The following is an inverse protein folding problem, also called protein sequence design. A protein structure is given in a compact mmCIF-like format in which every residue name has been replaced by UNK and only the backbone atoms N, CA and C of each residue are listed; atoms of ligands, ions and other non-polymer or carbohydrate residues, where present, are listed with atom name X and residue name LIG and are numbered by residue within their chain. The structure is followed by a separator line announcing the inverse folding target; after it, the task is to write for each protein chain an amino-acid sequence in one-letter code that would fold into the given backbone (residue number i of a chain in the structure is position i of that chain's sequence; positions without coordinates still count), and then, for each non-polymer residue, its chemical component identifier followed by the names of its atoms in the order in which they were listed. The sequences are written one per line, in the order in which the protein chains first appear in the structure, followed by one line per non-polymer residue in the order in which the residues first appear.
data_IF_529856038020
#
_entry.id   IF_529856038020
#
_cell.length_a   1.000
_cell.length_b   1.000
_cell.length_c   1.000
_cell.angle_alpha   90.00
_cell.angle_beta   90.00
_cell.angle_gamma   90.00
#
_symmetry.space_group_name_H-M   'P 1'
#
loop_
_entity.id
_entity.type
_entity.pdbx_description
1 polymer ?
#
# COMPACT_ATOMS: atom_id res chain seq x y z
N UNK A 1 26.95 22.72 -6.76
CA UNK A 1 25.56 21.84 -7.02
C UNK A 1 26.06 20.54 -5.93
N UNK A 2 25.10 20.42 -5.27
CA UNK A 2 25.11 18.92 -4.96
C UNK A 2 24.45 17.81 -5.68
N UNK A 3 24.87 16.67 -6.18
CA UNK A 3 24.44 16.19 -7.19
C UNK A 3 22.64 15.76 -7.11
N UNK A 4 22.21 15.66 -8.03
CA UNK A 4 20.37 15.80 -8.14
C UNK A 4 20.64 13.58 -7.80
N UNK A 5 20.91 13.57 -6.68
CA UNK A 5 20.17 12.07 -6.18
C UNK A 5 19.34 11.26 -7.47
N UNK A 6 20.07 11.02 -7.94
CA UNK A 6 18.79 9.99 -9.63
C UNK A 6 17.83 9.09 -8.05
N UNK A 7 16.87 9.55 -8.26
CA UNK A 7 15.87 8.53 -7.50
C UNK A 7 15.73 7.05 -8.36
N UNK A 8 16.36 6.06 -7.66
CA UNK A 8 16.05 4.48 -7.84
C UNK A 8 14.41 4.65 -8.16
N UNK A 9 14.41 4.32 -9.48
CA UNK A 9 13.12 4.17 -10.21
C UNK A 9 13.09 2.44 -10.01
N UNK A 10 11.18 1.94 -9.93
CA UNK A 10 10.90 0.74 -9.81
C UNK A 10 11.14 0.24 -11.15
N UNK A 11 11.45 -1.20 -10.88
CA UNK A 11 11.28 -2.06 -12.21
C UNK A 11 10.31 -2.34 -12.07
N UNK A 12 9.32 -2.40 -13.18
CA UNK A 12 8.42 -3.35 -13.54
C UNK A 12 8.29 -4.44 -15.04
N UNK A 13 7.80 -5.29 -14.78
CA UNK A 13 7.74 -6.32 -15.72
C UNK A 13 6.28 -6.42 -15.56
N UNK A 14 5.59 -6.23 -17.30
CA UNK A 14 4.19 -6.94 -17.32
C UNK A 14 4.21 -7.87 -18.24
N UNK A 15 3.15 -8.97 -18.14
CA UNK A 15 3.45 -9.93 -18.95
C UNK A 15 2.04 -10.72 -19.16
N UNK A 16 1.58 -11.41 -19.79
CA UNK A 16 0.00 -11.86 -20.08
C UNK A 16 0.23 -12.94 -20.21
N UNK A 17 -1.21 -13.55 -19.18
CA UNK A 17 -0.78 -15.20 -18.75
C UNK A 17 -2.00 -15.57 -18.29
N UNK A 18 -2.48 -16.60 -18.50
CA UNK A 18 -3.05 -17.40 -17.63
C UNK A 18 -2.50 -17.59 -15.80
N UNK A 19 -3.43 -18.02 -14.80
CA UNK A 19 -3.40 -18.21 -13.29
C UNK A 19 -2.38 -18.94 -13.37
N UNK A 20 -2.33 -20.29 -13.69
CA UNK A 20 -1.11 -21.61 -14.10
C UNK A 20 0.16 -20.66 -14.34
N UNK A 21 0.91 -20.25 -15.12
CA UNK A 21 1.74 -19.39 -15.55
C UNK A 21 1.79 -18.51 -14.34
N UNK A 22 0.90 -17.95 -13.98
CA UNK A 22 1.30 -16.90 -12.75
C UNK A 22 1.87 -17.35 -11.67
N UNK A 23 1.33 -18.62 -11.33
CA UNK A 23 1.97 -19.81 -9.75
C UNK A 23 2.86 -20.43 -10.12
N UNK A 24 3.19 -20.65 -11.82
CA UNK A 24 5.14 -20.66 -12.04
C UNK A 24 5.83 -20.15 -11.76
N UNK A 25 5.28 -19.00 -12.17
CA UNK A 25 6.50 -17.20 -12.15
C UNK A 25 6.79 -17.04 -10.42
N UNK A 26 5.11 -17.52 -9.79
CA UNK A 26 5.00 -17.10 -7.96
C UNK A 26 6.19 -17.97 -7.76
N UNK A 27 6.32 -19.45 -7.62
CA UNK A 27 7.40 -20.54 -7.30
C UNK A 27 8.28 -19.94 -7.45
N UNK A 28 8.82 -19.51 -8.61
CA UNK A 28 10.45 -19.19 -9.03
C UNK A 28 10.74 -18.15 -8.41
N UNK A 29 9.70 -16.75 -7.65
CA UNK A 29 10.20 -16.08 -6.75
C UNK A 29 10.47 -16.64 -5.44
N UNK A 30 9.80 -17.80 -4.98
CA UNK A 30 9.79 -18.64 -3.74
C UNK A 30 11.24 -17.92 -2.72
N UNK A 31 11.14 -17.10 -2.05
CA UNK A 31 11.80 -16.75 -1.50
C UNK A 31 12.91 -15.57 -1.95
N UNK A 32 12.55 -15.23 -2.71
CA UNK A 32 12.85 -13.94 -3.41
C UNK A 32 12.56 -12.56 -2.40
N UNK A 33 13.75 -11.78 -1.71
CA UNK A 33 13.03 -10.60 -1.38
C UNK A 33 13.50 -9.59 -2.22
N UNK A 34 12.24 -8.74 -1.98
CA UNK A 34 11.98 -6.98 -2.61
C UNK A 34 11.02 -7.73 -4.16
N UNK A 35 11.06 -8.65 -4.27
CA UNK A 35 9.85 -8.64 -5.21
C UNK A 35 8.45 -8.95 -4.88
N UNK A 36 7.56 -8.07 -5.48
CA UNK A 36 6.17 -8.27 -5.53
C UNK A 36 5.43 -9.02 -6.61
N UNK A 37 4.60 -9.79 -6.68
CA UNK A 37 4.18 -10.30 -7.65
C UNK A 37 2.49 -9.63 -7.77
N UNK A 38 2.04 -9.90 -8.73
CA UNK A 38 0.44 -9.47 -9.22
C UNK A 38 0.03 -10.14 -9.94
N UNK A 39 -1.17 -10.58 -10.14
CA UNK A 39 -2.17 -10.79 -11.10
C UNK A 39 -3.78 -10.66 -11.34
N UNK A 40 -4.14 -10.18 -11.98
CA UNK A 40 -5.23 -10.11 -12.61
C UNK A 40 -5.92 -10.25 -14.05
N UNK A 41 -7.12 -10.63 -14.28
CA UNK A 41 -7.41 -10.68 -15.38
C UNK A 41 -6.32 -10.73 -16.62
N UNK A 42 -5.29 -12.31 -16.46
CA UNK A 42 -5.05 -12.39 -17.46
C UNK A 42 -3.40 -11.40 -17.56
N UNK A 43 -3.26 -10.63 -16.64
CA UNK A 43 -2.22 -9.50 -16.85
C UNK A 43 -1.28 -10.21 -15.37
N UNK A 44 0.36 -10.35 -15.41
CA UNK A 44 0.83 -10.76 -14.42
C UNK A 44 1.96 -9.58 -14.61
N UNK A 45 2.42 -9.34 -13.23
CA UNK A 45 3.03 -7.87 -13.00
C UNK A 45 3.84 -8.39 -12.14
N UNK A 46 5.24 -7.92 -11.99
CA UNK A 46 6.29 -8.27 -11.33
C UNK A 46 7.03 -7.09 -11.21
N UNK A 47 7.19 -6.91 -9.81
CA UNK A 47 7.45 -5.07 -9.63
C UNK A 47 8.80 -5.54 -8.60
N UNK A 48 9.79 -4.78 -8.52
CA UNK A 48 11.04 -4.37 -8.05
C UNK A 48 11.25 -3.06 -7.62
N UNK A 49 10.53 -2.87 -6.03
CA UNK A 49 10.72 -1.77 -5.82
C UNK A 49 11.90 -0.52 -5.60
N UNK A 50 12.06 0.52 -5.87
CA UNK A 50 13.07 1.40 -5.57
C UNK A 50 13.24 1.53 -4.49
N UNK A 51 14.64 2.26 -4.02
CA UNK A 51 14.73 2.49 -2.82
C UNK A 51 13.75 3.87 -1.97
N UNK A 52 13.36 4.61 -2.81
CA UNK A 52 12.47 5.98 -2.07
C UNK A 52 11.26 5.19 -2.09
N UNK A 53 10.30 4.32 -3.23
CA UNK A 53 9.17 3.54 -2.79
C UNK A 53 9.16 2.48 -1.34
N UNK A 54 10.50 1.83 -0.86
CA UNK A 54 10.45 1.40 0.22
C UNK A 54 10.55 2.27 1.40
N UNK A 55 11.23 3.51 0.88
CA UNK A 55 11.06 4.60 2.29
C UNK A 55 9.84 4.87 2.66
N UNK A 56 9.16 5.35 1.78
CA UNK A 56 7.51 5.69 1.77
C UNK A 56 6.90 4.96 2.43
N UNK A 57 7.03 3.37 2.06
CA UNK A 57 6.06 2.66 2.16
C UNK A 57 6.10 2.40 3.73
N UNK A 58 7.72 1.90 3.56
CA UNK A 58 8.01 2.15 5.63
C UNK A 58 7.17 3.45 6.94
N UNK A 59 7.74 4.67 5.98
CA UNK A 59 7.22 5.79 6.66
C UNK A 59 5.89 5.72 7.05
N UNK A 60 4.85 5.94 5.86
CA UNK A 60 3.65 5.48 5.98
C UNK A 60 2.81 4.47 6.95
N UNK A 61 3.59 3.26 7.19
CA UNK A 61 3.46 2.30 7.76
C UNK A 61 3.83 2.16 9.47
N UNK A 62 4.66 3.37 9.50
CA UNK A 62 5.27 3.59 10.78
C UNK A 62 4.56 4.39 11.27
N UNK A 63 3.64 5.38 10.89
CA UNK A 63 2.80 6.44 11.23
C UNK A 63 1.71 6.04 11.61
N UNK A 64 1.19 5.39 10.85
CA UNK A 64 -0.44 4.65 10.60
C UNK A 64 -0.37 3.86 12.33
N UNK A 65 0.66 3.11 11.83
CA UNK A 65 0.79 2.23 13.71
C UNK A 65 1.08 3.24 14.14
N UNK A 66 1.87 4.28 14.64
CA UNK A 66 2.06 5.01 15.78
C UNK A 66 0.41 5.29 16.18
N UNK A 67 -0.22 5.88 15.02
CA UNK A 67 -1.41 6.65 15.23
C UNK A 67 -2.75 5.26 15.75
N UNK A 68 -2.63 3.76 15.15
CA UNK A 68 -3.66 2.97 15.97
C UNK A 68 -3.39 2.63 16.85
N UNK A 69 -1.99 2.91 17.65
CA UNK A 69 -1.38 2.03 18.67
C UNK A 69 -2.15 3.63 19.81
N UNK A 70 -1.85 4.78 19.54
CA UNK A 70 -2.38 5.83 20.49
C UNK A 70 -3.88 5.89 20.91
N UNK A 71 -5.02 5.52 19.66
CA UNK A 71 -5.92 5.55 19.74
C UNK A 71 -6.34 4.16 20.29
N UNK A 72 -5.79 3.05 20.60
CA UNK A 72 -6.05 2.42 21.34
C UNK A 72 -6.58 1.21 20.34
N UNK A 73 -6.49 1.30 19.06
CA UNK A 73 -7.44 0.45 17.62
C UNK A 73 -6.67 -0.87 17.74
N UNK A 74 -7.61 -1.87 17.77
CA UNK A 74 -6.71 -3.62 17.89
C UNK A 74 -6.18 -3.26 16.11
N UNK A 75 -5.27 -3.69 15.72
CA UNK A 75 -5.22 -4.03 14.24
C UNK A 75 -4.17 -5.09 14.50
N UNK A 76 -3.59 -5.56 13.69
CA UNK A 76 -2.32 -6.43 12.77
C UNK A 76 -2.06 -6.20 11.71
N UNK A 77 -1.10 -5.52 11.62
CA UNK A 77 -0.35 -5.72 10.58
C UNK A 77 0.11 -6.56 9.54
N UNK A 78 0.21 -6.49 8.03
CA UNK A 78 -0.16 -8.01 7.57
C UNK A 78 1.06 -7.12 6.65
N UNK A 79 1.42 -6.03 6.36
CA UNK A 79 2.42 -5.45 5.27
C UNK A 79 2.14 -5.91 3.78
N UNK A 80 2.97 -6.80 2.97
CA UNK A 80 3.15 -7.09 2.01
C UNK A 80 2.46 -8.29 1.94
N UNK A 81 1.69 -9.11 2.56
CA UNK A 81 1.37 -10.24 2.80
C UNK A 81 0.56 -10.52 1.28
N UNK A 82 0.94 -11.72 0.74
CA UNK A 82 0.01 -12.55 -0.84
C UNK A 82 -1.50 -12.21 0.03
N UNK A 83 -2.12 -11.43 -0.71
CA UNK A 83 -3.37 -11.72 -0.77
C UNK A 83 -4.16 -11.79 -2.06
N UNK A 84 -4.86 -13.45 -1.80
CA UNK A 84 -5.23 -13.98 -3.15
C UNK A 84 -6.82 -14.44 -3.21
N UNK A 85 -7.41 -14.55 -4.06
CA UNK A 85 -8.67 -15.32 -4.32
C UNK A 85 -8.12 -16.43 -5.83
N UNK A 86 -8.03 -17.40 -5.42
CA UNK A 86 -7.43 -18.62 -6.25
C UNK A 86 -8.08 -18.14 -7.77
N UNK A 87 -7.40 -18.47 -8.96
CA UNK A 87 -7.86 -18.43 -10.48
C UNK A 87 -8.63 -17.01 -10.51
N UNK A 88 -8.40 -15.86 -9.66
CA UNK A 88 -8.76 -14.86 -10.46
C UNK A 88 -7.87 -13.45 -9.94
N UNK A 89 -7.28 -13.21 -8.82
CA UNK A 89 -6.46 -12.01 -8.30
C UNK A 89 -5.62 -12.74 -7.28
N UNK A 90 -4.36 -12.16 -7.74
CA UNK A 90 -3.16 -12.25 -5.97
C UNK A 90 -2.77 -10.82 -6.29
N UNK A 91 -2.51 -10.01 -5.12
CA UNK A 91 -1.82 -8.59 -4.86
C UNK A 91 -1.05 -8.84 -3.91
N UNK A 92 0.22 -8.38 -3.66
CA UNK A 92 0.81 -7.61 -2.22
C UNK A 92 1.00 -6.06 -2.60
N UNK A 93 0.25 -5.35 -1.65
CA UNK A 93 -0.02 -4.49 -1.21
C UNK A 93 2.03 -3.95 -0.80
N UNK A 94 2.37 -2.63 -0.37
CA UNK A 94 3.24 -1.82 0.07
C UNK A 94 3.04 -2.32 1.66
N UNK A 95 2.03 -1.92 2.11
CA UNK A 95 1.42 -2.17 3.58
C UNK A 95 -0.12 -2.52 3.57
N UNK A 96 -0.44 -3.60 4.68
CA UNK A 96 -1.84 -3.75 4.81
C UNK A 96 -2.31 -4.08 6.39
N UNK A 97 -3.08 -3.83 6.68
CA UNK A 97 -3.83 -3.86 8.05
C UNK A 97 -5.30 -4.55 8.02
N UNK A 98 -5.01 -5.24 9.32
CA UNK A 98 -6.63 -6.18 9.80
C UNK A 98 -7.05 -4.77 10.62
N UNK A 99 -8.10 -4.37 10.81
CA UNK A 99 -8.92 -3.14 12.16
C UNK A 99 -9.51 -3.88 12.71
N UNK A 100 -9.68 -4.05 13.92
CA UNK A 100 -10.50 -4.36 14.79
C UNK A 100 -10.75 -6.02 15.16
N UNK A 101 -10.50 -6.56 14.04
CA UNK A 101 -9.71 -8.43 14.37
C UNK A 101 -8.69 -8.84 12.66
N UNK A 102 -8.52 -9.98 13.17
CA UNK A 102 -7.55 -10.42 12.07
C UNK A 102 -8.68 -11.17 11.36
N UNK A 103 -8.57 -10.94 9.90
CA UNK A 103 -8.80 -11.47 8.86
C UNK A 103 -7.76 -12.02 7.46
N UNK A 104 -8.80 -12.68 6.61
CA UNK A 104 -7.76 -13.21 5.71
C UNK A 104 -7.47 -12.14 4.91
N UNK A 105 -8.67 -11.35 4.36
CA UNK A 105 -8.30 -10.68 3.61
C UNK A 105 -8.38 -8.71 4.25
N UNK A 106 -7.12 -8.35 4.65
CA UNK A 106 -7.20 -6.94 5.70
C UNK A 106 -8.34 -5.71 5.20
N UNK A 107 -8.68 -5.24 5.97
CA UNK A 107 -9.21 -3.86 5.98
C UNK A 107 -9.12 -2.83 5.21
N UNK A 108 -7.75 -2.37 5.07
CA UNK A 108 -6.86 -1.71 4.58
C UNK A 108 -5.84 -2.30 3.60
N UNK A 109 -5.18 -1.48 2.38
CA UNK A 109 -4.56 -1.66 1.52
C UNK A 109 -3.53 -0.60 1.24
N UNK A 110 -2.54 -0.44 1.33
CA UNK A 110 -1.76 0.93 1.01
C UNK A 110 -0.67 0.81 -0.17
N UNK A 111 -0.93 1.51 -1.01
CA UNK A 111 0.20 1.84 -2.61
C UNK A 111 1.10 2.44 -1.93
N UNK A 112 2.39 2.76 -2.62
CA UNK A 112 2.66 3.73 -3.00
C UNK A 112 2.99 3.38 -4.77
N UNK A 113 3.06 4.64 -5.26
CA UNK A 113 2.81 4.68 -6.52
C UNK A 113 4.11 5.78 -7.30
N UNK A 114 4.68 5.84 -7.30
CA UNK A 114 5.61 6.24 -8.78
C UNK A 114 5.70 6.27 -10.38
N UNK A 115 5.02 5.32 -10.50
CA UNK A 115 4.90 5.01 -11.62
C UNK A 115 3.12 5.09 -12.34
N UNK A 116 2.74 5.79 -12.80
CA UNK A 116 0.97 5.93 -13.44
C UNK A 116 0.89 4.49 -13.36
N UNK A 117 -0.54 4.49 -12.78
CA UNK A 117 -1.71 3.50 -13.11
C UNK A 117 -2.20 3.18 -11.61
N UNK A 118 -2.48 4.07 -10.66
CA UNK A 118 -2.77 3.49 -8.83
C UNK A 118 -4.20 3.34 -9.19
N UNK A 119 -5.11 3.78 -10.41
CA UNK A 119 -6.52 3.86 -10.32
C UNK A 119 -6.77 2.40 -11.05
N UNK A 120 -6.31 1.81 -11.91
CA UNK A 120 -6.40 0.83 -12.53
C UNK A 120 -6.20 -0.41 -11.23
N UNK A 121 -5.32 -0.58 -10.65
CA UNK A 121 -5.16 -1.32 -9.68
C UNK A 121 -6.39 -1.46 -8.35
N UNK A 122 -7.19 -0.48 -8.99
CA UNK A 122 -8.16 -0.65 -7.59
C UNK A 122 -9.26 -1.88 -8.22
N UNK A 123 -9.22 -2.45 -9.43
CA UNK A 123 -10.07 -3.57 -10.05
C UNK A 123 -9.46 -4.66 -9.26
N UNK A 124 -8.35 -4.96 -9.22
CA UNK A 124 -7.95 -6.14 -8.32
C UNK A 124 -8.14 -6.01 -6.72
N UNK A 125 -8.11 -4.86 -5.99
CA UNK A 125 -8.65 -4.76 -4.57
C UNK A 125 -9.60 -5.56 -4.87
N UNK A 126 -10.90 -4.41 -5.44
CA UNK A 126 -12.31 -4.90 -5.57
C UNK A 126 -12.71 -6.36 -5.82
N UNK A 127 -11.58 -7.08 -6.94
CA UNK A 127 -12.00 -8.72 -6.94
C UNK A 127 -11.68 -9.49 -5.46
N UNK A 128 -10.77 -8.75 -4.72
CA UNK A 128 -10.88 -9.19 -3.27
C UNK A 128 -11.60 -8.68 -2.15
N UNK A 129 -11.79 -7.65 -2.48
CA UNK A 129 -13.06 -7.11 -1.39
C UNK A 129 -12.42 -6.78 -0.31
N UNK A 130 -11.42 -5.81 -0.85
CA UNK A 130 -10.51 -4.94 0.48
C UNK A 130 -11.65 -3.79 0.43
N UNK A 131 -12.03 -3.55 1.50
CA UNK A 131 -12.65 -2.50 2.16
C UNK A 131 -12.47 -0.78 1.83
N UNK A 132 -10.83 -0.75 2.09
CA UNK A 132 -10.28 1.16 1.79
C UNK A 132 -8.86 0.45 1.30
N UNK A 133 -8.55 1.29 0.10
CA UNK A 133 -7.27 1.10 -0.69
C UNK A 133 -6.78 2.82 -0.43
N UNK A 134 -5.36 3.02 -0.22
CA UNK A 134 -4.63 3.91 -0.04
C UNK A 134 -3.81 4.25 -1.06
N UNK A 135 -3.57 5.27 -1.97
CA UNK A 135 -2.38 5.44 -2.74
C UNK A 135 -1.37 6.80 -2.18
N UNK A 136 -0.46 6.14 -2.24
CA UNK A 136 0.50 7.80 -1.93
C UNK A 136 1.19 7.97 -3.14
N UNK A 137 1.28 8.78 -4.01
CA UNK A 137 1.12 9.44 -5.35
C UNK A 137 1.66 10.77 -5.79
N UNK A 138 2.51 10.78 -6.10
CA UNK A 138 3.24 12.32 -6.49
C UNK A 138 2.37 13.31 -5.43
N UNK A 139 3.66 12.98 -4.13
CA UNK A 139 3.02 13.15 -3.01
C UNK A 139 1.16 13.51 -2.01
N UNK A 140 0.95 12.67 -2.64
CA UNK A 140 -0.85 13.30 -2.60
C UNK A 140 -1.31 12.12 -1.95
N UNK A 141 -1.72 11.70 -1.02
CA UNK A 141 -2.94 10.99 -0.61
C UNK A 141 -4.16 10.44 -0.99
N UNK A 142 -4.38 9.76 -1.68
CA UNK A 142 -5.96 9.06 -2.24
C UNK A 142 -6.11 8.11 -1.72
N UNK A 143 -7.46 8.36 -0.96
CA UNK A 143 -8.30 7.11 -0.21
C UNK A 143 -9.55 7.05 -1.07
N UNK A 144 -9.90 5.65 -1.03
CA UNK A 144 -10.50 4.55 -1.67
C UNK A 144 -11.81 4.08 -1.18
N UNK A 145 -12.71 4.24 -0.83
CA UNK A 145 -13.54 3.06 -0.34
C UNK A 145 -14.83 2.46 -1.13
N UNK A 146 -14.63 0.80 -0.65
CA UNK A 146 -15.66 0.17 -1.40
C UNK A 146 -16.82 0.31 -1.02
N UNK A 147 -17.81 0.48 -1.84
CA UNK A 147 -19.12 0.79 -1.77
C UNK A 147 -19.81 0.27 -3.33
N UNK A 148 -20.85 -0.59 -2.46
CA UNK A 148 -21.55 -1.45 -3.39
C UNK A 148 -21.49 -1.94 -5.07
N UNK A 149 -20.00 -2.43 -4.69
CA UNK A 149 -19.32 -2.91 -5.70
C UNK A 149 -18.55 -2.16 -6.45
N UNK A 150 -18.19 -0.82 -6.46
CA UNK A 150 -17.58 0.24 -6.50
C UNK A 150 -16.62 0.95 -5.71
N UNK A 151 -15.30 1.14 -6.20
CA UNK A 151 -14.58 2.23 -5.35
C UNK A 151 -14.81 4.00 -5.63
N UNK A 152 -15.48 4.14 -4.18
CA UNK A 152 -15.98 6.01 -4.30
C UNK A 152 -14.28 6.64 -3.57
N UNK A 153 -14.15 7.50 -4.39
CA UNK A 153 -13.10 8.30 -4.02
C UNK A 153 -13.13 8.89 -2.76
N UNK A 154 -12.44 9.21 -0.89
CA UNK A 154 -12.95 9.81 0.26
C UNK A 154 -11.98 10.96 0.49
N UNK A 155 -12.52 11.70 1.02
CA UNK A 155 -11.67 12.58 1.83
C UNK A 155 -11.15 12.46 3.08
N UNK A 156 -11.81 11.35 3.92
CA UNK A 156 -11.20 10.63 5.09
C UNK A 156 -11.24 8.90 5.20
N UNK A 157 -10.80 8.38 5.81
CA UNK A 157 -10.77 6.90 6.01
C UNK A 157 -12.53 6.49 6.66
N UNK A 158 -13.07 5.76 5.87
CA UNK A 158 -14.51 5.15 6.56
C UNK A 158 -14.27 3.86 7.34
N UNK A 159 -12.95 3.71 7.66
CA UNK A 159 -12.50 2.35 8.51
C UNK A 159 -12.87 2.92 10.11
N UNK A 160 -13.02 1.65 11.35
CA UNK A 160 -13.44 2.09 12.67
C UNK A 160 -12.51 2.64 13.22
N UNK A 161 -12.14 3.76 13.60
CA UNK A 161 -11.07 4.29 14.25
C UNK A 161 -9.69 5.51 13.29
N UNK A 162 -9.74 5.10 12.32
CA UNK A 162 -9.87 6.13 11.06
C UNK A 162 -9.69 7.10 10.61
N UNK A 163 -11.49 7.10 11.12
CA UNK A 163 -12.04 8.34 10.54
C UNK A 163 -11.37 9.84 11.14
N UNK A 164 -10.31 9.53 12.84
CA UNK A 164 -10.27 10.52 13.23
C UNK A 164 -8.67 11.31 12.84
N UNK A 165 -7.89 10.19 12.04
CA UNK A 165 -6.63 10.43 11.71
C UNK A 165 -6.43 12.21 11.06
N UNK A 166 -6.14 13.12 11.28
CA UNK A 166 -5.90 13.88 10.48
C UNK A 166 -4.39 13.92 9.07
N UNK A 167 -5.38 13.68 8.32
CA UNK A 167 -4.71 13.20 7.17
C UNK A 167 -3.73 14.08 6.93
N UNK A 168 -4.14 15.83 6.48
CA UNK A 168 -3.34 16.88 6.61
C UNK A 168 -1.84 16.76 7.39
N UNK A 169 -1.84 16.62 8.81
CA UNK A 169 -0.66 16.19 9.63
C UNK A 169 0.27 14.99 8.91
N UNK A 170 -0.75 14.08 8.48
CA UNK A 170 -0.39 12.68 8.08
C UNK A 170 0.42 12.58 6.73
N UNK A 171 -0.14 13.69 5.86
CA UNK A 171 0.84 13.86 4.41
C UNK A 171 2.23 14.56 4.84
N UNK A 172 1.66 15.84 5.21
CA UNK A 172 3.38 16.86 5.57
C UNK A 172 3.93 15.61 6.16
N UNK A 173 3.99 15.09 7.29
CA UNK A 173 4.94 14.15 8.22
C UNK A 173 5.38 13.31 6.80
N UNK A 174 4.58 12.76 6.10
CA UNK A 174 5.29 11.61 4.77
C UNK A 174 6.33 12.51 4.60
N UNK A 175 6.02 13.91 3.51
CA UNK A 175 6.51 14.55 3.40
C UNK A 175 7.99 14.96 3.63
N UNK A 176 8.15 15.41 5.36
CA UNK A 176 8.52 15.46 5.90
C UNK A 176 10.29 14.33 6.10
N UNK A 177 9.53 13.59 6.24
CA UNK A 177 10.60 12.07 6.38
C UNK A 177 11.62 11.86 5.43
N UNK A 178 11.17 12.59 3.82
CA UNK A 178 12.47 12.47 2.83
C UNK A 178 13.46 13.12 3.16
N UNK A 179 13.26 13.98 4.18
CA UNK A 179 14.56 14.44 4.92
C UNK A 179 15.18 14.04 6.19
N UNK A 180 13.93 13.80 6.61
CA UNK A 180 14.28 13.38 8.01
C UNK A 180 13.16 12.91 8.86
N UNK A 181 13.05 11.50 8.54
CA UNK A 181 12.44 10.61 9.24
C UNK A 181 12.10 11.00 10.72
N UNK A 182 13.16 10.64 11.69
CA UNK A 182 13.41 10.77 12.87
C UNK A 182 12.10 12.15 13.37
N UNK A 183 12.53 13.40 12.50
CA UNK A 183 11.88 14.39 12.71
C UNK A 183 10.33 14.42 12.26
N UNK A 184 9.94 13.92 11.58
CA UNK A 184 8.71 13.84 10.66
C UNK A 184 7.88 12.81 12.19
N UNK A 185 8.44 11.35 12.53
CA UNK A 185 7.64 10.82 13.80
C UNK A 185 7.76 11.41 15.05
N UNK A 186 8.71 12.41 15.68
CA UNK A 186 8.70 13.59 16.02
C UNK A 186 7.54 14.66 16.47
N UNK A 187 7.20 15.26 15.33
CA UNK A 187 6.10 15.93 14.52
C UNK A 187 4.83 15.16 15.26
N UNK A 188 4.94 13.86 14.34
CA UNK A 188 3.38 13.34 14.03
C UNK A 188 3.18 12.96 15.34
N UNK A 189 3.65 12.11 16.34
CA UNK A 189 3.60 12.23 17.90
C UNK A 189 3.35 13.66 18.47
N UNK A 190 3.50 14.46 18.26
CA UNK A 190 3.34 16.04 19.12
C UNK A 190 2.21 16.46 18.66
N UNK A 191 1.36 16.44 17.38
CA UNK A 191 0.90 16.87 16.90
C UNK A 191 -0.65 16.14 16.69
N UNK A 192 -0.81 14.85 16.85
CA UNK A 192 -1.80 13.92 16.89
C UNK A 192 -3.02 14.13 17.92
#
# INVERSE_FOLDING_TARGET
MPPLLSKTTDQRIVHHGMWERFKFIQKGFEGSPGVRLFYYDGTIEILMPGEDHEAFAHVIGYLLTTFLVEQGIFFKPTGAMTQERSGVVSVQADESYCIGSVKQIPDLSIEVVFTSGGISKLERYKALGVPEVWFWEDGLLKIYHLQDCSYEKSDRSQLPGLSNLNLDLFKRCILMAETDAGEAIRAFRREM
#
